data_IF_795404057735
#
_entry.id   IF_795404057735
#
_cell.length_a   1.000
_cell.length_b   1.000
_cell.length_c   1.000
_cell.angle_alpha   90.00
_cell.angle_beta   90.00
_cell.angle_gamma   90.00
#
_symmetry.space_group_name_H-M   'P 1'
#
loop_
_entity.id
_entity.type
_entity.pdbx_description
1 polymer ?
#
# COMPACT_ATOMS: atom_id res chain seq x y z
N UNK A 1 -21.20 -13.64 -12.44
CA UNK A 1 -21.74 -13.18 -11.09
C UNK A 1 -22.76 -12.44 -11.47
N UNK A 2 -24.17 -12.10 -11.17
CA UNK A 2 -24.56 -10.95 -11.26
C UNK A 2 -24.11 -10.41 -10.47
N UNK A 3 -23.99 -8.43 -10.78
CA UNK A 3 -23.67 -7.72 -10.42
C UNK A 3 -24.91 -7.08 -9.20
N UNK A 4 -25.86 -7.51 -9.09
CA UNK A 4 -26.86 -7.53 -8.37
C UNK A 4 -26.84 -8.52 -7.21
N UNK A 5 -26.72 -8.03 -6.26
CA UNK A 5 -26.56 -9.26 -4.87
C UNK A 5 -26.92 -8.91 -3.85
N UNK A 6 -27.03 -7.43 -3.42
CA UNK A 6 -28.02 -6.48 -2.48
C UNK A 6 -29.06 -5.83 -3.33
N UNK A 7 -30.43 -5.77 -3.14
CA UNK A 7 -31.29 -4.89 -2.90
C UNK A 7 -32.55 -5.90 -3.55
N UNK A 8 -32.73 -7.06 -3.81
CA UNK A 8 -33.60 -7.90 -3.65
C UNK A 8 -34.68 -8.37 -2.64
N UNK A 9 -35.67 -8.11 -2.92
CA UNK A 9 -36.86 -9.22 -1.86
C UNK A 9 -36.14 -9.88 -1.17
N UNK A 10 -36.85 -10.32 0.17
CA UNK A 10 -36.02 -11.72 0.86
C UNK A 10 -34.53 -11.54 1.71
N UNK A 11 -34.60 -13.19 1.84
CA UNK A 11 -32.96 -13.03 2.35
C UNK A 11 -32.69 -13.68 1.09
N UNK A 12 -31.48 -13.45 1.05
CA UNK A 12 -30.35 -13.38 -0.08
C UNK A 12 -29.05 -14.07 0.88
N UNK A 13 -28.33 -15.49 -0.14
CA UNK A 13 -27.36 -15.57 0.26
C UNK A 13 -26.21 -14.87 -0.59
N UNK A 14 -25.10 -14.46 0.65
CA UNK A 14 -23.59 -14.16 -0.45
C UNK A 14 -23.34 -14.99 -1.11
N UNK A 15 -22.77 -14.37 -2.04
CA UNK A 15 -21.73 -15.16 -3.34
C UNK A 15 -20.37 -15.24 -2.43
N UNK A 16 -19.67 -16.37 -2.39
CA UNK A 16 -17.91 -16.23 -2.31
C UNK A 16 -17.55 -15.51 -2.80
N UNK A 17 -16.48 -14.55 -2.21
CA UNK A 17 -15.90 -13.18 -2.62
C UNK A 17 -14.76 -14.20 -3.60
N UNK A 18 -14.24 -13.74 -4.81
CA UNK A 18 -13.19 -13.79 -5.73
C UNK A 18 -12.06 -12.95 -5.48
N UNK A 19 -11.86 -13.19 -4.74
CA UNK A 19 -10.09 -12.89 -4.38
C UNK A 19 -9.03 -12.94 -5.77
N UNK A 20 -9.09 -11.63 -6.07
CA UNK A 20 -7.83 -11.63 -7.33
C UNK A 20 -7.08 -11.47 -6.90
N UNK A 21 -6.13 -12.88 -6.66
CA UNK A 21 -4.78 -13.21 -6.36
C UNK A 21 -3.69 -12.67 -6.92
N UNK A 22 -3.29 -12.24 -8.02
CA UNK A 22 -2.96 -11.45 -8.87
C UNK A 22 -3.13 -9.85 -8.81
N UNK A 23 -3.47 -9.52 -7.58
CA UNK A 23 -3.63 -8.10 -7.18
C UNK A 23 -2.26 -8.05 -6.16
N UNK A 24 -2.35 -8.84 -5.40
CA UNK A 24 -1.02 -8.98 -4.23
C UNK A 24 0.05 -9.77 -4.50
N UNK A 25 0.17 -10.64 -6.35
CA UNK A 25 1.24 -10.83 -6.69
C UNK A 25 2.13 -10.32 -6.84
N UNK A 26 3.59 -10.77 -5.84
CA UNK A 26 4.75 -10.08 -5.87
C UNK A 26 5.49 -10.19 -7.31
N UNK A 27 5.05 -10.81 -8.16
CA UNK A 27 5.92 -11.76 -9.29
C UNK A 27 5.22 -10.59 -10.69
N UNK A 28 4.41 -9.86 -10.13
CA UNK A 28 3.69 -9.29 -11.07
C UNK A 28 3.62 -7.70 -10.93
N UNK A 29 4.90 -7.27 -10.45
CA UNK A 29 5.27 -5.52 -9.98
C UNK A 29 5.92 -5.24 -10.97
N UNK A 30 6.04 -4.57 -11.84
CA UNK A 30 6.57 -3.63 -12.44
C UNK A 30 7.79 -2.46 -11.92
N UNK A 31 8.62 -2.37 -11.29
CA UNK A 31 9.28 -1.37 -11.36
C UNK A 31 9.94 -0.61 -12.33
N UNK A 32 9.82 0.64 -12.18
CA UNK A 32 10.54 1.33 -13.26
C UNK A 32 11.92 1.42 -13.19
N UNK A 33 12.91 1.42 -14.60
CA UNK A 33 13.88 1.88 -14.28
C UNK A 33 14.69 2.18 -13.43
N UNK A 34 14.35 3.51 -13.20
CA UNK A 34 15.05 4.60 -12.06
C UNK A 34 14.76 3.96 -10.56
N UNK A 35 13.59 3.32 -10.54
CA UNK A 35 13.15 2.93 -9.19
C UNK A 35 14.15 1.29 -8.94
N UNK A 36 14.50 0.57 -10.10
CA UNK A 36 15.25 -0.64 -10.21
C UNK A 36 16.79 0.29 -9.67
N UNK A 37 17.37 1.23 -10.23
CA UNK A 37 18.85 2.08 -10.16
C UNK A 37 18.55 2.38 -8.63
N UNK A 38 17.39 2.90 -8.14
CA UNK A 38 17.38 3.06 -6.57
C UNK A 38 17.52 2.32 -5.54
N UNK A 39 16.75 1.07 -5.86
CA UNK A 39 16.90 -0.29 -4.71
C UNK A 39 18.47 -0.66 -5.55
N UNK A 40 18.88 -0.59 -6.15
CA UNK A 40 20.56 -1.30 -6.61
C UNK A 40 21.28 -0.36 -5.67
N UNK A 41 21.23 1.14 -5.65
CA UNK A 41 21.68 2.11 -4.57
C UNK A 41 21.72 1.46 -3.41
N UNK A 42 20.60 1.67 -2.81
CA UNK A 42 20.06 1.40 -1.61
C UNK A 42 21.23 0.29 -1.07
N UNK A 43 20.40 -1.08 -2.01
CA UNK A 43 21.45 -2.53 -1.24
C UNK A 43 22.92 -2.39 -1.23
N UNK A 44 23.60 -1.35 -2.05
CA UNK A 44 24.80 -1.48 -3.09
C UNK A 44 25.76 -0.65 -1.06
N UNK A 45 24.83 0.58 -1.32
CA UNK A 45 25.22 0.65 0.21
C UNK A 45 24.95 0.65 1.49
N UNK A 46 24.04 -0.35 1.76
CA UNK A 46 23.74 -0.81 2.96
C UNK A 46 22.71 0.42 3.29
N UNK A 47 22.27 1.06 3.11
CA UNK A 47 21.41 2.11 3.38
C UNK A 47 19.66 2.06 3.41
N UNK A 48 18.63 2.71 3.92
CA UNK A 48 17.35 2.59 3.86
C UNK A 48 16.97 3.21 2.91
N UNK A 49 16.05 2.79 1.74
CA UNK A 49 14.69 3.48 0.69
C UNK A 49 13.72 3.91 1.73
N UNK A 50 14.23 5.43 1.27
CA UNK A 50 12.76 5.88 1.27
C UNK A 50 11.73 6.07 -0.22
N UNK A 51 10.80 5.55 -0.47
CA UNK A 51 9.93 5.76 -1.27
C UNK A 51 8.77 7.25 -1.25
N UNK A 52 8.67 7.80 -1.53
CA UNK A 52 7.20 8.92 -2.39
C UNK A 52 6.72 8.17 -3.02
N UNK A 53 5.34 9.45 -3.45
CA UNK A 53 4.66 9.39 -4.58
C UNK A 53 3.32 9.10 -3.89
N UNK A 54 1.88 9.07 -4.58
CA UNK A 54 1.15 9.30 -4.68
C UNK A 54 0.61 8.45 -4.10
N UNK A 55 -0.98 7.87 -3.13
CA UNK A 55 -1.28 7.18 -2.78
C UNK A 55 -1.71 5.79 -4.19
N UNK A 56 -1.29 4.67 -4.04
CA UNK A 56 -1.76 3.67 -5.11
C UNK A 56 -0.51 3.32 -6.15
N UNK A 57 0.60 3.92 -6.04
CA UNK A 57 1.44 3.86 -7.17
C UNK A 57 2.33 2.76 -6.75
N UNK A 58 1.95 1.81 -5.79
CA UNK A 58 3.04 0.72 -5.50
C UNK A 58 3.94 0.69 -4.50
N UNK A 59 4.01 1.58 -3.83
CA UNK A 59 5.27 1.89 -3.02
C UNK A 59 5.53 0.69 -2.01
N UNK A 60 4.37 0.08 -1.41
CA UNK A 60 3.90 -0.58 -0.78
C UNK A 60 4.09 -2.25 -1.07
N UNK A 61 3.95 -2.14 -2.69
CA UNK A 61 4.33 -3.44 -3.27
C UNK A 61 5.60 -3.65 -4.22
N UNK A 62 6.36 -2.76 -3.97
CA UNK A 62 7.93 -2.74 -3.85
C UNK A 62 8.67 -3.45 -2.83
N UNK A 63 7.96 -3.89 -1.70
CA UNK A 63 8.82 -4.54 0.06
C UNK A 63 8.57 -5.96 -0.61
N UNK A 64 7.54 -6.37 -0.72
CA UNK A 64 6.94 -7.47 -0.90
C UNK A 64 8.06 -8.20 -2.65
N UNK A 65 7.90 -7.46 -3.70
CA UNK A 65 8.66 -7.75 -5.04
C UNK A 65 9.90 -8.01 -4.58
N UNK A 66 10.09 -7.35 -3.78
CA UNK A 66 12.39 -7.44 -3.37
C UNK A 66 11.95 -8.57 -2.55
N UNK A 67 11.35 -8.93 -1.43
CA UNK A 67 11.37 -10.07 -0.99
C UNK A 67 11.10 -11.37 -1.61
N UNK A 68 10.26 -11.34 -2.85
CA UNK A 68 10.17 -12.30 -3.50
C UNK A 68 10.89 -12.55 -4.63
N UNK A 69 11.55 -11.79 -5.13
CA UNK A 69 12.84 -11.26 -6.02
C UNK A 69 14.64 -11.97 -5.12
N UNK A 70 14.58 -11.91 -4.05
CA UNK A 70 15.58 -12.83 -3.47
C UNK A 70 15.64 -13.82 -2.70
N UNK A 71 14.03 -14.06 -2.94
CA UNK A 71 13.63 -15.44 -1.59
C UNK A 71 13.77 -15.56 -0.38
N UNK A 72 13.79 -14.12 0.19
CA UNK A 72 14.03 -13.87 1.33
C UNK A 72 12.24 -13.66 2.36
N UNK A 73 11.04 -14.75 1.99
CA UNK A 73 10.45 -14.82 2.31
C UNK A 73 9.22 -13.76 2.34
N UNK A 74 8.25 -13.34 3.30
CA UNK A 74 6.94 -11.99 3.38
C UNK A 74 8.06 -11.06 3.80
N UNK A 75 8.05 -9.67 3.17
CA UNK A 75 8.49 -8.98 4.27
C UNK A 75 7.60 -8.55 5.68
N UNK A 76 8.27 -8.16 6.60
CA UNK A 76 8.41 -7.90 7.74
C UNK A 76 7.66 -6.61 8.12
N UNK A 77 6.60 -6.47 8.05
CA UNK A 77 5.55 -5.05 8.13
C UNK A 77 5.70 -4.25 9.19
N UNK A 78 6.50 -2.97 9.34
CA UNK A 78 5.71 -1.74 10.57
C UNK A 78 4.78 -0.68 9.85
N UNK A 79 3.70 -0.48 10.61
CA UNK A 79 2.62 0.38 10.22
C UNK A 79 2.80 1.85 10.70
N UNK A 80 3.43 2.94 10.57
CA UNK A 80 3.43 4.07 11.51
C UNK A 80 2.70 4.40 11.79
N UNK A 81 2.38 5.00 13.45
CA UNK A 81 1.25 5.56 13.66
C UNK A 81 1.36 7.07 14.83
N UNK A 82 0.86 7.71 14.90
CA UNK A 82 0.47 8.81 15.47
C UNK A 82 0.98 8.29 16.93
N UNK A 83 0.97 7.37 17.58
CA UNK A 83 1.51 6.85 19.05
C UNK A 83 2.74 6.07 19.10
N UNK A 84 2.91 5.53 17.50
CA UNK A 84 4.20 4.77 17.60
C UNK A 84 5.44 5.38 18.33
N UNK A 85 6.16 4.76 19.21
CA UNK A 85 7.86 5.01 19.67
C UNK A 85 8.87 3.99 18.53
N UNK A 86 10.49 4.81 18.81
CA UNK A 86 11.29 3.53 18.53
C UNK A 86 11.30 2.06 19.24
N UNK A 87 10.80 1.98 20.27
CA UNK A 87 10.92 0.76 20.57
C UNK A 87 9.43 0.11 20.18
N UNK A 88 8.61 0.52 19.32
CA UNK A 88 7.19 -0.53 19.01
C UNK A 88 8.22 -1.08 17.48
N UNK A 89 9.35 -0.52 17.11
CA UNK A 89 9.83 -1.33 16.30
C UNK A 89 10.73 -2.48 16.02
N UNK A 90 10.93 -2.65 17.52
CA UNK A 90 11.94 -3.95 17.99
C UNK A 90 10.68 -5.05 19.05
N UNK A 91 10.14 -4.38 19.79
CA UNK A 91 9.20 -5.30 20.39
C UNK A 91 7.47 -4.10 21.45
N UNK A 92 6.83 -5.38 21.70
CA UNK A 92 5.63 -4.63 22.69
C UNK A 92 5.76 -5.32 23.82
N UNK A 93 5.94 -4.92 25.06
CA UNK A 93 5.73 -5.99 26.24
C UNK A 93 4.59 -5.52 26.74
N UNK A 94 3.68 -6.76 27.14
CA UNK A 94 2.72 -6.55 27.59
C UNK A 94 2.48 -6.72 29.32
N UNK A 95 3.21 -5.47 30.05
CA UNK A 95 3.03 -5.20 31.31
C UNK A 95 2.28 -5.28 31.75
N UNK A 96 0.60 -5.82 31.46
CA UNK A 96 -0.61 -5.96 32.54
C UNK A 96 -1.09 -6.99 32.19
N UNK A 97 -0.64 -7.49 31.66
CA UNK A 97 -0.77 -9.45 31.72
C UNK A 97 0.47 -9.65 32.34
N UNK A 98 2.19 -9.29 32.42
CA UNK A 98 2.82 -9.77 33.45
C UNK A 98 2.54 -9.60 34.90
N UNK A 99 1.84 -8.61 35.09
CA UNK A 99 1.21 -7.70 36.15
C UNK A 99 -0.07 -8.97 36.89
N UNK A 100 -0.49 -8.91 36.20
CA UNK A 100 -2.21 -9.84 36.22
C UNK A 100 -1.24 -11.54 36.55
N UNK A 101 -0.65 -11.83 35.82
CA UNK A 101 0.28 -13.08 36.37
C UNK A 101 0.57 -13.25 37.30
N UNK A 102 1.47 -12.22 37.99
CA UNK A 102 2.62 -12.33 39.35
C UNK A 102 1.14 -12.13 40.43
N UNK A 103 -0.02 -11.51 40.32
CA UNK A 103 -0.99 -11.55 40.93
C UNK A 103 -1.43 -12.83 41.38
N UNK A 104 -1.78 -13.50 40.54
CA UNK A 104 -2.31 -14.79 40.73
C UNK A 104 -1.58 -16.37 40.68
N UNK A 105 0.15 -15.89 40.67
CA UNK A 105 0.92 -16.98 40.51
C UNK A 105 1.65 -16.94 42.09
N UNK A 106 2.16 -17.53 42.60
CA UNK A 106 3.23 -17.53 43.77
C UNK A 106 4.69 -17.51 43.36
N UNK A 107 4.70 -18.02 41.95
CA UNK A 107 5.99 -18.60 41.40
C UNK A 107 6.45 -17.65 40.67
N UNK A 108 7.69 -16.80 40.69
CA UNK A 108 8.62 -15.79 39.68
C UNK A 108 8.59 -17.01 38.51
N UNK A 109 8.47 -16.07 36.95
CA UNK A 109 8.83 -16.50 36.11
C UNK A 109 10.51 -16.39 35.74
N UNK A 110 11.05 -17.04 35.23
CA UNK A 110 12.29 -17.11 34.26
C UNK A 110 12.21 -15.95 33.10
N UNK A 111 13.08 -15.45 33.18
CA UNK A 111 13.58 -14.16 32.11
C UNK A 111 12.86 -14.93 30.07
N UNK A 112 12.84 -16.26 30.40
CA UNK A 112 12.43 -16.94 29.40
C UNK A 112 11.59 -16.91 29.09
N UNK A 113 10.72 -17.35 29.94
CA UNK A 113 9.44 -17.62 30.29
C UNK A 113 8.38 -16.09 30.04
N UNK A 114 8.69 -15.26 30.86
CA UNK A 114 8.96 -13.57 30.66
C UNK A 114 8.92 -13.61 28.91
N UNK A 115 9.87 -13.24 28.16
CA UNK A 115 9.97 -13.81 26.61
C UNK A 115 8.92 -13.94 26.15
N UNK A 116 8.79 -15.59 26.17
CA UNK A 116 7.49 -16.51 25.71
C UNK A 116 6.11 -16.07 25.93
N UNK A 117 6.10 -15.55 27.06
CA UNK A 117 4.46 -15.18 27.39
C UNK A 117 3.95 -13.62 27.05
N UNK A 118 5.13 -12.84 27.24
CA UNK A 118 4.99 -11.36 27.40
C UNK A 118 5.21 -10.02 26.61
N UNK A 119 6.25 -10.67 25.75
CA UNK A 119 7.29 -9.88 24.51
C UNK A 119 6.59 -10.44 22.77
N UNK A 120 6.92 -9.40 22.65
CA UNK A 120 6.18 -9.60 21.34
C UNK A 120 6.80 -8.90 20.55
N UNK A 121 7.99 -9.36 19.34
CA UNK A 121 9.09 -8.77 18.73
C UNK A 121 8.42 -8.64 17.43
N UNK A 122 8.61 -7.30 17.07
CA UNK A 122 8.03 -6.32 16.18
C UNK A 122 8.97 -6.00 15.09
N UNK A 123 8.15 -5.84 14.13
CA UNK A 123 9.18 -5.82 12.68
C UNK A 123 10.55 -5.79 12.01
N UNK A 124 11.04 -4.82 12.93
CA UNK A 124 12.79 -4.57 13.04
C UNK A 124 13.73 -5.70 13.81
N UNK A 125 12.49 -5.70 15.35
CA UNK A 125 13.40 -6.91 16.46
C UNK A 125 13.58 -8.37 15.68
N UNK A 126 12.15 -8.95 14.98
CA UNK A 126 12.22 -10.02 14.16
C UNK A 126 13.31 -10.42 13.16
N UNK A 127 13.55 -8.99 12.42
CA UNK A 127 14.71 -8.96 11.41
C UNK A 127 15.80 -9.17 12.06
N UNK A 128 16.10 -8.76 13.20
CA UNK A 128 17.76 -8.75 13.77
C UNK A 128 17.66 -10.33 14.74
N UNK A 129 16.66 -10.84 15.20
CA UNK A 129 16.91 -11.72 15.66
C UNK A 129 16.64 -13.05 15.09
N UNK A 130 16.01 -13.56 13.78
CA UNK A 130 15.83 -14.35 13.21
C UNK A 130 17.17 -14.74 12.65
N UNK A 131 18.64 -13.81 12.72
CA UNK A 131 19.69 -14.32 11.83
C UNK A 131 19.73 -14.21 10.18
N UNK A 132 18.88 -13.81 9.64
CA UNK A 132 18.55 -13.89 8.55
C UNK A 132 18.23 -12.75 7.57
N UNK A 133 18.77 -12.22 6.64
CA UNK A 133 18.12 -11.51 6.19
C UNK A 133 16.78 -11.32 5.08
N UNK A 134 16.37 -10.30 5.92
CA UNK A 134 14.89 -9.93 6.12
C UNK A 134 14.54 -8.33 5.30
N UNK A 135 13.42 -8.57 4.44
CA UNK A 135 12.91 -7.35 3.94
C UNK A 135 12.19 -6.98 5.20
N UNK A 136 12.83 -5.36 5.45
CA UNK A 136 11.42 -4.71 6.77
C UNK A 136 11.14 -3.54 6.15
N UNK A 137 9.69 -3.61 5.98
CA UNK A 137 8.84 -2.21 5.39
C UNK A 137 8.46 -1.38 6.41
N UNK A 138 8.51 0.02 6.63
CA UNK A 138 8.11 1.02 7.31
C UNK A 138 7.06 1.24 6.83
N UNK A 139 6.12 1.12 6.49
CA UNK A 139 4.78 1.86 5.94
C UNK A 139 4.34 3.20 6.68
N UNK A 140 3.97 4.45 5.71
CA UNK A 140 3.76 5.71 6.07
C UNK A 140 4.57 6.13 7.00
N UNK A 141 5.51 6.49 7.24
CA UNK A 141 6.40 6.95 8.05
C UNK A 141 6.54 8.39 8.26
N UNK A 142 5.82 9.17 7.51
CA UNK A 142 4.89 10.50 7.61
C UNK A 142 4.05 10.51 8.34
N UNK A 143 3.00 9.58 9.11
CA UNK A 143 1.98 9.26 9.66
C UNK A 143 2.74 9.58 11.64
N UNK A 144 3.81 9.17 11.55
CA UNK A 144 4.55 8.65 13.16
C UNK A 144 4.67 10.38 13.49
N UNK A 145 5.06 10.44 14.97
CA UNK A 145 5.61 11.48 15.58
C UNK A 145 6.70 11.81 14.99
N UNK A 146 7.11 12.89 15.16
CA UNK A 146 8.48 13.75 14.35
C UNK A 146 9.57 13.43 14.82
N UNK A 147 9.30 12.42 15.76
CA UNK A 147 10.92 12.66 16.38
C UNK A 147 10.97 11.20 16.09
N UNK A 148 9.94 10.31 16.25
CA UNK A 148 10.57 8.66 15.58
C UNK A 148 11.29 8.47 13.74
N UNK A 149 11.29 9.24 13.16
CA UNK A 149 11.92 9.32 11.93
C UNK A 149 13.27 8.95 12.37
N UNK A 150 13.72 10.34 12.65
CA UNK A 150 15.64 9.89 13.78
C UNK A 150 16.10 8.75 14.28
N UNK A 151 14.98 8.56 15.66
CA UNK A 151 15.27 7.41 16.01
C UNK A 151 15.24 5.75 15.67
N UNK A 152 14.28 5.74 14.71
CA UNK A 152 14.81 4.99 13.54
C UNK A 152 15.57 4.33 12.96
N UNK A 153 16.27 5.47 12.24
CA UNK A 153 17.55 5.52 12.05
C UNK A 153 18.61 5.22 12.55
N UNK A 154 18.80 5.92 13.90
CA UNK A 154 19.61 5.38 15.14
C UNK A 154 19.72 4.08 15.42
N UNK A 155 18.49 3.62 15.21
CA UNK A 155 18.03 1.90 15.74
C UNK A 155 18.43 1.11 14.48
N UNK A 156 18.34 1.35 13.09
CA UNK A 156 19.07 0.58 12.01
C UNK A 156 20.30 0.86 12.21
N UNK A 157 21.05 1.67 12.30
CA UNK A 157 22.37 1.73 12.13
C UNK A 157 23.56 0.90 13.32
N UNK A 158 22.64 0.77 14.46
CA UNK A 158 22.90 -0.01 15.40
C UNK A 158 23.43 -1.44 15.12
N UNK A 159 22.39 -1.84 14.51
CA UNK A 159 21.46 -3.05 14.17
C UNK A 159 21.39 -4.11 15.70
N UNK A 160 21.23 -3.59 16.61
CA UNK A 160 21.34 -4.10 17.92
C UNK A 160 19.83 -3.46 19.17
N UNK A 161 19.40 -3.64 19.58
CA UNK A 161 18.59 -3.32 20.85
C UNK A 161 18.28 -3.64 21.37
N UNK A 162 18.37 -3.38 23.09
CA UNK A 162 18.17 -3.92 23.79
C UNK A 162 16.90 -4.44 24.58
N UNK A 163 16.27 -5.24 25.24
CA UNK A 163 15.17 -5.64 26.26
C UNK A 163 15.33 -5.87 27.77
N UNK A 164 15.07 -4.42 28.51
CA UNK A 164 15.65 -4.30 30.14
C UNK A 164 14.41 -5.57 30.78
N UNK A 165 13.61 -5.98 30.30
CA UNK A 165 12.82 -6.68 31.03
C UNK A 165 13.00 -8.27 31.59
N UNK A 166 13.82 -8.11 30.19
CA UNK A 166 14.35 -9.68 30.29
C UNK A 166 16.34 -9.58 30.52
N UNK A 167 16.96 -8.39 30.72
CA UNK A 167 18.10 -8.16 30.46
C UNK A 167 18.91 -8.56 29.24
N UNK A 168 17.85 -8.98 28.34
CA UNK A 168 18.64 -9.00 27.28
C UNK A 168 19.13 -8.62 25.80
N UNK A 169 20.47 -8.47 25.48
CA UNK A 169 20.47 -7.63 24.27
C UNK A 169 20.80 -8.03 23.03
N UNK A 170 20.13 -8.04 22.09
CA UNK A 170 19.81 -8.55 20.58
C UNK A 170 20.44 -7.70 19.85
N UNK A 171 21.34 -8.16 18.99
CA UNK A 171 22.19 -8.11 17.85
C UNK A 171 22.43 -8.86 16.50
N UNK A 172 22.69 -8.16 15.38
CA UNK A 172 22.40 -8.85 14.09
C UNK A 172 23.77 -8.46 13.50
N UNK A 173 24.21 -9.53 12.62
CA UNK A 173 25.99 -9.26 11.59
C UNK A 173 25.63 -7.94 10.35
N UNK A 174 26.29 -7.87 10.04
CA UNK A 174 26.41 -7.28 8.82
C UNK A 174 25.89 -7.76 7.59
N UNK A 175 26.28 -9.27 7.54
CA UNK A 175 25.86 -10.30 6.30
C UNK A 175 24.28 -10.45 6.36
N UNK A 176 23.81 -10.07 8.02
CA UNK A 176 22.17 -10.69 8.21
C UNK A 176 20.89 -8.69 8.22
N UNK A 177 21.83 -7.89 7.75
CA UNK A 177 21.41 -6.41 7.76
C UNK A 177 20.19 -6.46 6.65
N UNK A 178 19.38 -6.18 7.69
CA UNK A 178 18.04 -6.34 6.84
C UNK A 178 18.01 -5.07 5.89
N UNK A 179 17.31 -5.57 4.60
CA UNK A 179 16.53 -4.36 3.82
C UNK A 179 15.39 -3.69 4.05
N UNK A 180 16.03 -2.24 4.42
CA UNK A 180 14.68 -1.62 4.97
C UNK A 180 14.40 -0.43 3.74
N UNK A 181 12.79 -0.52 3.56
CA UNK A 181 12.42 0.18 2.38
C UNK A 181 11.11 0.71 3.52
N UNK A 182 11.02 1.96 3.67
CA UNK A 182 10.17 3.33 4.03
C UNK A 182 9.30 3.70 3.15
N UNK A 183 8.19 3.48 3.43
CA UNK A 183 7.23 4.81 2.74
C UNK A 183 6.54 5.78 3.19
N UNK A 184 6.13 6.63 2.31
CA UNK A 184 5.91 8.17 2.47
C UNK A 184 4.85 8.52 1.75
N UNK A 185 3.52 9.75 1.88
CA UNK A 185 2.66 9.97 0.84
C UNK A 185 3.23 11.61 0.83
N UNK A 186 4.25 11.91 1.62
CA UNK A 186 4.54 13.46 1.90
C UNK A 186 5.98 13.29 2.34
N UNK A 187 7.02 14.12 1.73
CA UNK A 187 8.11 14.57 2.24
C UNK A 187 8.23 15.42 3.02
N UNK A 188 7.09 16.63 2.95
CA UNK A 188 7.13 17.33 3.95
C UNK A 188 6.89 17.50 5.20
N UNK A 189 6.60 16.26 5.58
CA UNK A 189 6.60 15.92 7.12
C UNK A 189 7.75 15.42 8.09
N UNK A 190 9.00 15.00 6.85
CA UNK A 190 9.89 14.34 7.20
C UNK A 190 11.11 15.48 7.66
N UNK A 191 11.78 15.53 8.91
CA UNK A 191 13.19 16.11 8.73
C UNK A 191 14.15 16.19 8.27
N UNK A 192 14.43 17.52 7.89
CA UNK A 192 15.84 17.75 6.63
C UNK A 192 17.07 16.50 6.95
N UNK A 193 17.54 16.21 8.62
CA UNK A 193 18.20 15.81 8.71
C UNK A 193 17.89 14.13 8.80
N UNK A 194 17.17 13.40 8.47
CA UNK A 194 16.26 12.40 8.09
C UNK A 194 16.35 11.61 6.84
N UNK A 195 16.36 12.96 5.68
CA UNK A 195 16.18 12.73 4.35
C UNK A 195 17.58 12.69 4.20
N UNK A 196 18.43 13.48 4.64
CA UNK A 196 19.94 13.06 4.80
C UNK A 196 20.44 11.88 4.88
N UNK A 197 19.86 10.83 5.48
CA UNK A 197 20.04 9.73 5.54
C UNK A 197 19.43 8.59 4.82
N UNK A 198 19.05 8.74 4.50
CA UNK A 198 18.18 7.71 3.49
C UNK A 198 18.14 7.78 2.12
N UNK A 199 18.06 6.93 0.89
CA UNK A 199 18.44 6.73 -0.06
C UNK A 199 16.58 7.05 -0.39
N UNK A 200 16.67 8.54 -1.35
CA UNK A 200 15.49 8.60 -1.47
C UNK A 200 14.97 8.48 -3.49
N UNK A 201 13.48 7.82 -3.18
CA UNK A 201 13.08 7.94 -4.60
C UNK A 201 11.36 8.24 -4.76
N UNK A 202 11.24 9.22 -5.54
CA UNK A 202 10.01 9.50 -5.88
C UNK A 202 9.51 8.82 -6.83
N UNK A 203 8.23 8.03 -6.74
CA UNK A 203 7.62 7.14 -7.80
C UNK A 203 6.59 8.00 -8.24
N UNK A 204 6.60 8.16 -9.56
CA UNK A 204 5.91 9.26 -10.18
C UNK A 204 4.61 8.54 -10.69
N UNK A 205 3.11 9.20 -10.98
CA UNK A 205 2.10 8.17 -11.21
C UNK A 205 2.76 7.49 -12.67
N UNK A 206 2.06 6.49 -13.22
CA UNK A 206 2.42 5.95 -14.38
C UNK A 206 2.25 6.58 -15.54
N UNK A 207 3.19 6.26 -16.24
CA UNK A 207 2.45 6.61 -18.18
C UNK A 207 1.45 5.98 -18.50
N UNK A 208 0.80 6.03 -19.81
CA UNK A 208 -0.58 5.11 -20.14
C UNK A 208 0.19 3.92 -20.62
N UNK A 209 1.67 3.77 -20.78
CA UNK A 209 1.99 2.70 -21.64
C UNK A 209 2.00 1.39 -20.05
N UNK A 210 2.99 2.29 -19.19
CA UNK A 210 3.30 1.47 -17.83
C UNK A 210 2.10 1.00 -17.26
N UNK A 211 1.15 2.10 -17.55
CA UNK A 211 -0.54 1.85 -16.72
C UNK A 211 -1.23 0.44 -17.48
N UNK A 212 -1.11 0.44 -18.75
CA UNK A 212 -0.54 -0.86 -19.32
C UNK A 212 -0.31 -2.09 -19.18
N UNK A 213 0.76 -1.81 -19.18
CA UNK A 213 1.77 -3.38 -18.66
C UNK A 213 1.61 -3.65 -17.23
N UNK A 214 0.78 -2.56 -16.10
CA UNK A 214 0.60 -2.77 -14.67
C UNK A 214 -0.87 -3.81 -14.82
N UNK A 215 -2.03 -2.90 -15.89
CA UNK A 215 -3.43 -3.65 -15.65
C UNK A 215 -3.26 -5.07 -16.89
N UNK A 216 -2.91 -5.05 -17.66
CA UNK A 216 -2.16 -6.56 -18.57
C UNK A 216 -1.99 -7.80 -17.52
N UNK A 217 -1.33 -7.77 -16.52
CA UNK A 217 -0.64 -8.37 -15.28
C UNK A 217 -1.91 -8.89 -15.13
N UNK A 218 -2.76 -7.57 -14.11
CA UNK A 218 -3.43 -7.72 -13.47
C UNK A 218 -4.94 -7.88 -13.46
N UNK A 219 -5.68 -7.85 -14.37
CA UNK A 219 -6.93 -7.83 -15.28
C UNK A 219 -6.95 -9.01 -16.00
N UNK A 220 -7.53 -10.26 -15.54
CA UNK A 220 -8.09 -11.27 -16.78
C UNK A 220 -8.82 -10.68 -17.90
N UNK A 221 -9.18 -11.27 -19.00
CA UNK A 221 -10.63 -11.52 -19.84
C UNK A 221 -10.65 -10.36 -20.75
N UNK A 222 -10.08 -9.30 -20.84
CA UNK A 222 -9.98 -8.10 -22.03
C UNK A 222 -8.79 -8.90 -22.97
N UNK A 223 -8.91 -7.85 -24.02
CA UNK A 223 -8.03 -7.86 -25.15
C UNK A 223 -7.13 -6.20 -24.72
N UNK A 224 -6.41 -6.64 -25.14
CA UNK A 224 -5.24 -5.14 -25.32
C UNK A 224 -5.75 -4.64 -26.28
N UNK A 225 -6.61 -4.10 -26.66
CA UNK A 225 -7.46 -3.07 -27.75
C UNK A 225 -8.27 -2.74 -26.27
N UNK A 226 -9.02 -3.27 -25.80
CA UNK A 226 -10.18 -3.05 -24.57
C UNK A 226 -8.88 -2.43 -23.42
N UNK A 227 -8.38 -3.05 -23.12
CA UNK A 227 -7.36 -1.91 -22.03
C UNK A 227 -6.59 -0.93 -22.22
N UNK A 228 -6.54 -0.88 -23.70
CA UNK A 228 -6.11 0.92 -24.10
C UNK A 228 -7.07 1.69 -23.74
N UNK A 229 -8.44 1.30 -24.25
CA UNK A 229 -9.72 1.85 -23.97
C UNK A 229 -9.60 1.98 -22.35
N UNK A 230 -9.27 1.41 -21.63
CA UNK A 230 -9.93 1.82 -20.38
C UNK A 230 -9.15 2.20 -19.96
N UNK A 231 -7.70 2.75 -19.79
CA UNK A 231 -6.35 3.16 -19.63
C UNK A 231 -6.57 4.65 -19.97
N UNK A 232 -6.87 4.71 -21.39
CA UNK A 232 -7.17 5.90 -22.04
C UNK A 232 -8.67 6.67 -21.36
N UNK A 233 -9.40 5.60 -20.90
CA UNK A 233 -10.48 6.72 -20.91
C UNK A 233 -10.82 7.32 -18.86
N UNK A 234 -9.68 6.46 -18.23
CA UNK A 234 -9.24 6.73 -17.09
C UNK A 234 -8.26 8.04 -16.95
N UNK A 235 -7.29 7.96 -18.06
CA UNK A 235 -6.49 9.61 -17.87
C UNK A 235 -7.18 10.34 -18.23
N UNK A 236 -8.07 10.39 -19.56
CA UNK A 236 -8.84 11.40 -19.47
C UNK A 236 -10.17 11.62 -18.48
N UNK A 237 -10.01 10.79 -17.68
CA UNK A 237 -10.67 11.05 -16.14
C UNK A 237 -9.86 12.09 -15.37
N UNK A 238 -8.38 11.49 -15.03
CA UNK A 238 -7.05 11.90 -14.28
C UNK A 238 -6.55 13.29 -14.73
N UNK A 239 -6.34 13.73 -16.27
CA UNK A 239 -5.62 14.65 -16.71
C UNK A 239 -6.88 15.82 -16.97
N UNK A 240 -8.30 15.61 -16.66
CA UNK A 240 -9.06 16.77 -17.11
C UNK A 240 -8.91 17.35 -16.57
N UNK A 241 -7.84 18.62 -15.92
CA UNK A 241 -7.88 19.71 -15.42
C UNK A 241 -9.58 20.52 -15.46
N UNK A 242 -10.48 20.36 -16.51
CA UNK A 242 -11.97 20.92 -16.15
C UNK A 242 -12.97 19.88 -15.58
N UNK A 243 -12.14 18.54 -14.96
CA UNK A 243 -13.31 18.22 -14.26
C UNK A 243 -12.81 18.47 -12.52
N UNK A 244 -11.65 19.13 -12.48
CA UNK A 244 -11.47 19.88 -10.54
C UNK A 244 -11.74 18.94 -9.51
N UNK A 245 -11.20 17.70 -10.15
CA UNK A 245 -11.49 15.88 -8.97
C UNK A 245 -10.78 16.70 -7.77
N UNK A 246 -11.09 16.44 -6.56
CA UNK A 246 -10.22 16.56 -5.26
C UNK A 246 -9.27 15.85 -4.97
N UNK A 247 -9.48 14.37 -5.78
CA UNK A 247 -8.37 13.30 -5.26
C UNK A 247 -8.99 12.93 -6.68
N UNK A 248 -7.36 12.39 -7.23
CA UNK A 248 -7.33 11.60 -8.42
C UNK A 248 -7.46 10.32 -8.44
N UNK A 249 -8.12 9.41 -9.30
CA UNK A 249 -7.78 8.09 -8.89
C UNK A 249 -6.52 7.48 -9.10
N UNK A 250 -6.26 6.67 -8.47
CA UNK A 250 -5.16 5.91 -8.86
C UNK A 250 -4.93 4.62 -9.42
N UNK A 251 -3.44 4.03 -9.51
CA UNK A 251 -3.67 2.82 -10.00
C UNK A 251 -4.50 1.34 -9.52
N UNK A 252 -4.59 1.41 -8.19
CA UNK A 252 -5.27 0.35 -7.72
C UNK A 252 -6.65 0.86 -8.14
N UNK A 253 -7.61 2.12 -7.92
CA UNK A 253 -8.52 2.25 -8.51
C UNK A 253 -9.18 1.80 -10.24
N UNK A 254 -7.89 1.85 -11.02
CA UNK A 254 -7.95 1.55 -12.51
C UNK A 254 -8.29 0.01 -12.23
N UNK A 255 -7.71 -0.69 -11.95
CA UNK A 255 -7.61 -2.02 -11.35
C UNK A 255 -9.00 -2.19 -10.81
N UNK A 256 -9.77 -2.33 -9.47
CA UNK A 256 -11.03 -2.36 -9.53
C UNK A 256 -11.80 -2.01 -10.65
N UNK A 257 -11.58 -0.79 -11.15
CA UNK A 257 -12.73 -0.27 -11.90
C UNK A 257 -12.77 -0.79 -13.37
N UNK A 258 -11.19 -1.44 -13.95
CA UNK A 258 -11.89 -2.40 -15.23
C UNK A 258 -12.71 -3.97 -14.51
N UNK A 259 -11.93 -4.29 -13.21
CA UNK A 259 -12.76 -5.32 -12.63
C UNK A 259 -14.21 -5.37 -12.61
N UNK A 260 -14.62 -4.23 -12.11
CA UNK A 260 -15.71 -4.19 -12.12
C UNK A 260 -16.56 -3.93 -13.75
N UNK A 261 -16.45 -3.06 -14.65
CA UNK A 261 -16.97 -3.01 -15.99
C UNK A 261 -16.88 -4.17 -16.53
N UNK A 262 -15.94 -5.46 -16.00
CA UNK A 262 -15.80 -6.59 -16.21
C UNK A 262 -17.23 -7.41 -15.94
N UNK A 263 -17.36 -7.06 -14.46
CA UNK A 263 -18.71 -7.97 -13.76
C UNK A 263 -20.21 -7.07 -14.32
N UNK A 264 -19.99 -6.14 -14.66
CA UNK A 264 -21.24 -5.51 -15.19
C UNK A 264 -21.42 -5.93 -16.60
N UNK A 265 -20.28 -6.80 -17.48
CA UNK A 265 -20.82 -6.89 -18.70
C UNK A 265 -20.76 -5.31 -19.68
N UNK A 266 -20.00 -4.54 -19.05
CA UNK A 266 -19.78 -3.30 -19.84
C UNK A 266 -19.49 -3.37 -21.14
N UNK A 267 -19.95 -2.61 -22.33
CA UNK A 267 -19.76 -2.59 -23.49
C UNK A 267 -18.18 -1.81 -23.69
N UNK A 268 -17.10 -2.26 -23.85
CA UNK A 268 -15.85 -1.47 -23.48
C UNK A 268 -14.95 -0.49 -24.95
N UNK A 269 -15.75 -1.02 -25.89
CA UNK A 269 -15.60 -0.28 -26.98
C UNK A 269 -16.45 0.65 -27.59
N UNK A 270 -17.47 1.35 -26.91
CA UNK A 270 -17.98 2.36 -26.18
C UNK A 270 -17.64 3.19 -25.59
N UNK A 271 -16.53 3.08 -24.71
CA UNK A 271 -16.33 4.14 -23.61
C UNK A 271 -15.38 5.31 -24.30
N UNK A 272 -14.58 5.41 -25.61
CA UNK A 272 -14.54 6.40 -26.58
C UNK A 272 -15.48 7.38 -26.38
N UNK A 273 -16.73 7.11 -27.34
CA UNK A 273 -18.07 7.99 -27.17
C UNK A 273 -19.22 7.79 -26.24
N UNK A 274 -19.25 8.29 -25.00
CA UNK A 274 -20.18 8.44 -23.88
C UNK A 274 -21.25 8.31 -24.64
N UNK A 275 -21.46 9.35 -25.76
CA UNK A 275 -22.88 9.65 -26.14
C UNK A 275 -23.68 8.67 -26.70
N UNK A 276 -23.01 7.44 -27.52
CA UNK A 276 -23.57 6.57 -28.34
C UNK A 276 -23.86 5.57 -27.04
N UNK A 277 -23.81 5.63 -25.47
CA UNK A 277 -24.37 5.18 -24.66
C UNK A 277 -25.38 4.55 -24.52
N UNK A 278 -26.62 3.66 -24.26
CA UNK A 278 -27.96 3.73 -23.91
C UNK A 278 -27.79 4.30 -22.82
N UNK A 279 -28.97 4.60 -22.07
CA UNK A 279 -29.30 4.86 -20.43
C UNK A 279 -29.11 4.16 -19.58
N UNK A 280 -29.47 2.87 -19.99
CA UNK A 280 -29.22 1.76 -18.85
C UNK A 280 -27.30 1.54 -18.79
N UNK A 281 -26.60 1.45 -20.07
CA UNK A 281 -24.71 2.18 -20.17
C UNK A 281 -24.86 3.37 -19.76
N UNK A 282 -25.22 4.26 -19.80
CA UNK A 282 -24.88 5.34 -18.60
C UNK A 282 -25.29 4.88 -17.66
N UNK A 283 -26.14 4.66 -17.05
CA UNK A 283 -26.04 4.04 -15.38
C UNK A 283 -25.16 3.51 -14.69
N UNK A 284 -25.20 2.30 -15.98
CA UNK A 284 -23.81 1.62 -15.34
C UNK A 284 -22.12 2.00 -15.27
N UNK A 285 -22.31 2.84 -16.05
CA UNK A 285 -21.03 3.78 -16.14
C UNK A 285 -20.91 4.51 -14.85
N UNK A 286 -21.93 5.08 -14.49
CA UNK A 286 -21.78 5.72 -13.52
C UNK A 286 -22.16 5.61 -11.80
N UNK A 287 -22.64 4.07 -12.03
CA UNK A 287 -22.47 3.41 -10.88
C UNK A 287 -20.66 2.80 -10.99
N UNK A 288 -20.37 2.31 -12.13
CA UNK A 288 -18.79 2.15 -11.73
C UNK A 288 -17.78 3.05 -11.29
N UNK A 289 -17.99 4.43 -11.72
CA UNK A 289 -17.63 5.64 -11.18
C UNK A 289 -17.03 5.63 -9.38
N UNK A 290 -17.97 5.24 -8.79
CA UNK A 290 -17.88 5.08 -7.30
C UNK A 290 -17.04 4.53 -6.98
N UNK A 291 -15.77 3.49 -8.17
CA UNK A 291 -14.66 3.10 -7.51
C UNK A 291 -13.70 4.18 -7.82
N UNK A 292 -14.02 4.93 -8.90
CA UNK A 292 -12.67 6.37 -9.27
C UNK A 292 -12.77 7.46 -8.21
N UNK A 293 -14.16 7.65 -8.30
CA UNK A 293 -14.41 8.89 -7.38
C UNK A 293 -14.37 8.42 -5.42
N UNK A 294 -13.34 9.57 -4.87
CA UNK A 294 -13.47 9.28 -3.20
C UNK A 294 -13.83 10.57 -2.68
N UNK A 295 -14.45 11.66 -3.29
CA UNK A 295 -15.50 12.11 -2.47
C UNK A 295 -17.37 12.58 -3.19
N UNK A 296 -18.10 12.79 -2.33
CA UNK A 296 -18.95 12.58 -2.87
C UNK A 296 -19.44 13.89 -4.05
N UNK A 297 -18.46 15.16 -3.96
CA UNK A 297 -18.07 16.17 -5.40
C UNK A 297 -17.53 15.72 -6.68
N UNK A 298 -16.49 14.83 -6.48
CA UNK A 298 -16.12 14.38 -7.45
C UNK A 298 -16.71 13.41 -8.24
N UNK A 299 -17.81 12.58 -7.62
CA UNK A 299 -18.74 11.65 -8.62
C UNK A 299 -19.64 12.50 -8.75
N UNK A 300 -20.26 13.17 -8.30
CA UNK A 300 -21.06 14.44 -8.93
C UNK A 300 -20.83 14.61 -9.71
N UNK A 301 -19.39 15.45 -10.41
CA UNK A 301 -18.84 15.71 -11.30
C UNK A 301 -18.59 14.43 -12.50
N UNK A 302 -18.32 13.49 -12.33
CA UNK A 302 -18.32 12.19 -13.23
C UNK A 302 -19.43 11.97 -13.71
N UNK A 303 -20.45 11.67 -12.76
CA UNK A 303 -22.05 12.03 -13.53
C UNK A 303 -22.75 12.67 -14.12
N UNK A 304 -21.88 14.53 -14.20
CA UNK A 304 -22.72 15.29 -14.62
C UNK A 304 -21.83 15.23 -16.20
N UNK A 305 -20.82 14.61 -16.04
CA UNK A 305 -20.04 14.28 -17.42
C UNK A 305 -20.57 13.52 -18.50
N UNK A 306 -21.25 12.21 -17.66
CA UNK A 306 -22.30 11.48 -18.65
C UNK A 306 -23.31 11.72 -18.83
N UNK A 307 -23.91 12.50 -18.11
CA UNK A 307 -25.78 12.51 -18.75
C UNK A 307 -25.31 13.88 -19.40
N UNK A 308 -24.59 14.88 -19.89
CA UNK A 308 -24.37 15.93 -20.65
C UNK A 308 -24.79 16.84 -20.01
N UNK A 309 -24.90 17.01 -18.41
CA UNK A 309 -25.15 18.27 -17.67
C UNK A 309 -24.08 19.23 -17.72
N UNK A 310 -24.00 19.82 -18.19
CA UNK A 310 -22.97 20.66 -17.70
C UNK A 310 -23.67 21.89 -16.82
N UNK A 311 -22.82 21.96 -15.51
CA UNK A 311 -23.24 22.48 -14.43
C UNK A 311 -23.48 24.28 -14.30
N UNK A 312 -24.50 24.23 -14.45
CA UNK A 312 -25.29 25.84 -14.36
C UNK A 312 -24.88 26.28 -13.41
N UNK A 313 -23.77 27.79 -13.10
CA UNK A 313 -22.97 28.41 -11.91
C UNK A 313 -23.99 28.39 -11.70
N UNK A 314 -24.53 28.75 -10.62
CA UNK A 314 -25.14 29.30 -9.24
C UNK A 314 -24.41 30.18 -9.11
N UNK A 315 -25.04 31.35 -9.25
CA UNK A 315 -24.49 32.92 -9.21
C UNK A 315 -25.05 32.74 -7.39
#
# INVERSE_FOLDING_TARGET
MSFHIYGKEGKGKLPPFEVNQRLNDPSLYKPSTGLINAVNVALNLGQPLLLTGEPGTGKTQLAYHIAWFFELGDPLIFNAQTTSSATDLFYRYDALAHFQYNQNNANALSDDEIEQLFINYQALGSAIIEQERKVVLLDEIDKAPRDLPNDVLAAIEKLQFDVPEINKTYETSANNRPIIIMTSNSEKNLPDAFLRRVIYYHIPFPEAESLLDIISGKVDQFTQEELRLIVNHFNNIRENKSLKLKKLPATAELIFWANLLKKLNFPIAKLPDIAKLSEEEKEQLVTSYSVLAKTREDLETLKEKVQGKTRRKRR
#
